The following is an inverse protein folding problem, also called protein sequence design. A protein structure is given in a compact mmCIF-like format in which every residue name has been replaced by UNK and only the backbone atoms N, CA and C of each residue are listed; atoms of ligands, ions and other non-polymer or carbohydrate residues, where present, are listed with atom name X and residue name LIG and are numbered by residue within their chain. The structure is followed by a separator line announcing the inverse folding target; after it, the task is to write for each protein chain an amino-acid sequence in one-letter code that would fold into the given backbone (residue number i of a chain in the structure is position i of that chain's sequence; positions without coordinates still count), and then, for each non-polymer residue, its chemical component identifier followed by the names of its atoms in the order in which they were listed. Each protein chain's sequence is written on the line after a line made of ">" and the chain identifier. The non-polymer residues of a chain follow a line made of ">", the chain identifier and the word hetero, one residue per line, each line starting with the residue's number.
data_IF_097572299500
#
_entry.id   IF_097572299500
#
_cell.length_a   1.000
_cell.length_b   1.000
_cell.length_c   1.000
_cell.angle_alpha   90.00
_cell.angle_beta   90.00
_cell.angle_gamma   90.00
#
_symmetry.space_group_name_H-M   'P 1'
#
loop_
_entity.id
_entity.type
_entity.pdbx_description
1 polymer ?
#
# COMPACT_ATOMS: atom_id res chain seq x y z
N UNK A 1 -9.27 1.32 -19.25
CA UNK A 1 -8.79 2.03 -17.79
C UNK A 1 -9.45 1.77 -16.86
N UNK A 2 -9.56 0.38 -16.29
CA UNK A 2 -9.90 -0.05 -15.40
C UNK A 2 -9.64 -0.15 -14.07
N UNK A 3 -10.08 0.87 -12.83
CA UNK A 3 -9.45 0.98 -11.64
C UNK A 3 -9.26 -0.56 -10.81
N UNK A 4 -7.77 -0.95 -10.57
CA UNK A 4 -7.61 -2.63 -9.88
C UNK A 4 -7.86 -2.40 -8.21
N UNK A 5 -9.38 -2.86 -8.26
CA UNK A 5 -9.97 -2.67 -6.95
C UNK A 5 -11.46 -2.63 -7.26
N UNK A 6 -11.93 -3.63 -7.83
CA UNK A 6 -13.33 -3.64 -8.21
C UNK A 6 -14.31 -5.02 -7.31
N UNK A 7 -13.72 -4.90 -6.04
CA UNK A 7 -14.48 -5.77 -5.08
C UNK A 7 -14.52 -5.32 -3.88
N UNK A 8 -15.00 -3.76 -3.82
CA UNK A 8 -15.55 -3.60 -2.30
C UNK A 8 -16.37 -2.67 -2.65
N UNK A 9 -17.58 -3.15 -2.29
CA UNK A 9 -18.95 -2.05 -2.40
C UNK A 9 -19.06 -0.91 -2.03
N UNK A 10 -19.58 0.26 -2.62
CA UNK A 10 -19.91 1.45 -2.86
C UNK A 10 -20.08 1.36 -0.88
N UNK A 11 -19.01 2.17 -0.56
CA UNK A 11 -19.62 2.26 1.33
C UNK A 11 -18.20 2.47 2.44
N UNK A 12 -18.08 3.64 2.61
CA UNK A 12 -17.31 4.29 3.37
C UNK A 12 -15.56 3.74 3.07
N UNK A 13 -14.82 4.90 2.49
CA UNK A 13 -13.87 4.62 1.43
C UNK A 13 -12.84 5.33 3.06
N UNK A 14 -12.75 4.32 3.93
CA UNK A 14 -11.80 4.20 4.83
C UNK A 14 -10.14 4.23 4.01
N UNK A 15 -9.67 4.44 2.53
CA UNK A 15 -8.75 4.93 2.03
C UNK A 15 -7.69 5.65 2.45
N UNK A 16 -6.62 5.45 3.16
CA UNK A 16 -5.56 6.52 2.83
C UNK A 16 -4.76 6.70 1.95
N UNK A 17 -5.07 7.93 1.48
CA UNK A 17 -4.19 8.26 0.14
C UNK A 17 -3.09 8.84 1.13
N UNK A 18 -1.57 8.63 0.77
CA UNK A 18 -0.34 8.94 1.18
C UNK A 18 0.71 8.76 0.47
N UNK A 19 1.85 10.41 1.03
CA UNK A 19 3.43 9.67 0.28
C UNK A 19 4.45 9.61 0.82
N UNK A 20 5.01 8.68 0.61
CA UNK A 20 6.60 8.09 1.45
C UNK A 20 7.27 8.40 0.05
N UNK A 21 8.78 9.40 0.58
CA UNK A 21 10.11 9.45 -0.36
C UNK A 21 9.29 9.67 -1.85
N UNK A 22 8.34 10.61 -2.38
CA UNK A 22 7.90 10.46 -3.84
C UNK A 22 7.37 9.70 -4.15
N UNK A 23 6.53 8.47 -3.84
CA UNK A 23 5.76 7.24 -3.72
C UNK A 23 4.53 7.51 -3.21
N UNK A 24 3.43 7.98 -4.39
CA UNK A 24 2.11 7.48 -3.50
C UNK A 24 1.34 6.15 -3.00
N UNK A 25 1.25 5.84 -2.15
CA UNK A 25 0.61 5.10 -1.64
C UNK A 25 -1.05 4.50 -1.24
N UNK A 26 -1.42 4.05 -1.20
CA UNK A 26 -2.91 3.56 -0.56
C UNK A 26 -2.90 2.54 0.70
N UNK A 27 -3.64 2.67 1.93
CA UNK A 27 -3.66 1.75 2.78
C UNK A 27 -5.63 1.72 2.99
N UNK A 28 -6.17 0.60 2.82
CA UNK A 28 -7.60 0.18 3.53
C UNK A 28 -7.94 -0.81 4.08
N UNK A 29 -8.70 -0.17 4.95
CA UNK A 29 -9.38 -1.19 5.68
C UNK A 29 -10.02 -2.38 4.88
N UNK A 30 -9.43 -3.66 5.48
CA UNK A 30 -10.42 -5.21 4.63
C UNK A 30 -11.76 -5.01 5.52
N UNK A 31 -12.99 -6.19 4.98
CA UNK A 31 -13.95 -6.08 5.82
C UNK A 31 -13.31 -7.13 7.16
N UNK A 32 -12.07 -7.39 7.06
CA UNK A 32 -11.73 -8.24 8.31
C UNK A 32 -10.89 -7.78 8.95
N UNK A 33 -11.52 -7.34 10.80
CA UNK A 33 -11.23 -6.70 11.24
C UNK A 33 -9.54 -6.86 11.94
N UNK A 34 -8.68 -5.83 11.71
CA UNK A 34 -6.97 -5.78 11.77
C UNK A 34 -6.73 -6.39 10.36
N UNK A 35 -6.83 -6.61 9.55
CA UNK A 35 -6.34 -7.12 7.98
C UNK A 35 -6.62 -5.42 7.62
N UNK A 36 -5.43 -5.17 6.84
CA UNK A 36 -5.44 -4.36 5.65
C UNK A 36 -4.78 -4.70 4.80
N UNK A 37 -5.14 -3.68 3.65
CA UNK A 37 -4.64 -3.82 2.42
C UNK A 37 -3.83 -3.00 1.68
N UNK A 38 -2.96 -2.67 1.18
CA UNK A 38 -2.24 -1.52 0.57
C UNK A 38 -1.75 -1.61 -0.87
N UNK A 39 -1.59 -0.86 -1.47
CA UNK A 39 -1.15 -0.86 -2.93
C UNK A 39 0.12 0.80 -2.87
N UNK A 40 0.92 0.49 -4.04
CA UNK A 40 1.37 1.74 -4.42
C UNK A 40 2.74 0.96 -6.07
N UNK A 41 2.58 2.30 -6.43
CA UNK A 41 3.28 2.37 -8.21
C UNK A 41 5.10 2.67 -7.57
N UNK A 42 5.95 1.59 -8.56
CA UNK A 42 7.03 2.26 -8.44
C UNK A 42 7.34 2.03 -10.30
N UNK A 43 7.65 2.92 -11.23
CA UNK A 43 7.49 2.86 -12.46
C UNK A 43 6.43 2.33 -12.85
N UNK A 44 6.65 1.19 -13.55
CA UNK A 44 5.52 0.51 -14.22
C UNK A 44 4.80 -1.00 -13.47
N UNK A 45 5.91 -0.86 -12.21
CA UNK A 45 5.38 -1.98 -11.65
C UNK A 45 4.42 -1.71 -10.57
N UNK A 46 3.09 -2.05 -10.53
CA UNK A 46 1.74 -2.01 -9.24
C UNK A 46 2.16 -3.12 -8.08
N UNK A 47 2.28 -2.80 -7.00
CA UNK A 47 3.12 -3.48 -5.92
C UNK A 47 1.56 -3.70 -4.67
N UNK A 48 0.72 -4.64 -4.45
CA UNK A 48 -0.16 -4.77 -3.33
C UNK A 48 0.23 -5.39 -2.29
N UNK A 49 -0.54 -5.57 -1.26
CA UNK A 49 -0.16 -6.65 -0.18
C UNK A 49 -1.36 -6.19 1.09
N UNK A 50 -1.44 -7.25 1.94
CA UNK A 50 -1.51 -7.43 3.00
C UNK A 50 -0.44 -6.94 4.40
N UNK A 51 -1.42 -6.24 5.51
CA UNK A 51 -0.91 -6.71 6.89
C UNK A 51 -1.78 -6.82 8.22
N UNK A 52 -1.36 -7.66 9.09
CA UNK A 52 -2.04 -7.99 10.35
C UNK A 52 -1.94 -6.76 11.00
N UNK A 53 -2.37 -5.85 11.51
CA UNK A 53 -2.59 -5.29 12.75
C UNK A 53 -3.60 -4.46 13.04
N UNK A 54 -4.66 -4.68 14.37
CA UNK A 54 -5.11 -3.66 15.01
C UNK A 54 -4.58 -1.87 15.09
N UNK A 55 -3.68 -1.88 15.15
CA UNK A 55 -3.12 -0.70 15.30
C UNK A 55 -3.09 0.33 13.46
N UNK A 56 -3.84 1.18 12.86
CA UNK A 56 -3.74 1.62 11.67
C UNK A 56 -2.47 2.30 11.09
N UNK A 57 -1.94 2.48 12.35
CA UNK A 57 -0.22 3.55 12.09
C UNK A 57 0.47 2.22 11.94
N UNK A 58 0.54 1.50 12.32
CA UNK A 58 1.53 0.33 12.27
C UNK A 58 1.47 -0.38 10.83
N UNK A 59 0.21 -0.57 10.11
CA UNK A 59 -0.60 -0.40 8.60
C UNK A 59 0.59 0.18 8.03
N UNK A 60 0.49 1.48 7.91
CA UNK A 60 0.74 2.61 7.21
C UNK A 60 2.22 2.53 7.18
N UNK A 61 3.06 2.18 8.86
CA UNK A 61 4.31 2.37 8.89
C UNK A 61 4.88 0.91 8.17
N UNK A 62 4.27 -0.47 8.24
CA UNK A 62 4.46 -1.54 7.52
C UNK A 62 4.63 -1.13 6.03
N UNK A 63 3.81 -0.47 4.78
CA UNK A 63 3.42 -0.42 3.99
C UNK A 63 4.35 0.80 3.07
N UNK A 64 5.08 1.33 4.52
CA UNK A 64 6.11 2.49 4.27
C UNK A 64 7.52 1.49 4.06
N UNK A 65 8.22 0.63 4.75
CA UNK A 65 8.69 -0.08 5.06
C UNK A 65 8.77 -0.95 3.75
N UNK A 66 7.86 -1.42 3.43
CA UNK A 66 7.62 -1.92 1.67
C UNK A 66 8.74 -1.01 0.78
N UNK A 67 7.73 0.07 0.44
CA UNK A 67 8.66 1.24 -0.25
C UNK A 67 10.23 1.33 -0.23
N UNK A 68 10.59 1.16 1.50
CA UNK A 68 11.95 1.57 1.13
C UNK A 68 12.89 0.49 0.92
N UNK A 69 12.36 -1.14 1.21
CA UNK A 69 12.91 -2.14 0.69
C UNK A 69 12.95 -2.12 -0.90
N UNK A 70 11.69 -1.53 -1.66
CA UNK A 70 11.74 -1.85 -3.02
C UNK A 70 12.73 -0.74 -3.49
N UNK A 71 12.84 0.48 -3.34
CA UNK A 71 13.95 1.25 -3.51
C UNK A 71 14.94 0.70 -2.92
N UNK A 72 15.54 0.55 -2.56
CA UNK A 72 16.83 -0.34 -1.76
C UNK A 72 17.15 -1.39 -2.54
N UNK A 73 16.11 -1.72 -3.02
CA UNK A 73 16.72 -2.83 -3.80
C UNK A 73 16.72 -2.77 -5.66
N UNK A 74 16.01 -1.50 -5.83
CA UNK A 74 16.71 -0.78 -7.28
C UNK A 74 17.75 -0.16 -7.17
N UNK A 75 18.01 0.60 -6.63
CA UNK A 75 19.74 1.52 -5.97
C UNK A 75 20.73 0.04 -6.54
N UNK A 76 20.70 -0.63 -5.28
CA UNK A 76 21.74 -2.21 -5.55
C UNK A 76 21.38 -2.64 -7.08
N UNK A 77 20.32 -2.37 -7.85
CA UNK A 77 20.36 -3.52 -9.03
C UNK A 77 20.95 -2.17 -10.39
N UNK A 78 21.05 -1.18 -10.06
CA UNK A 78 21.35 0.49 -10.63
C UNK A 78 23.02 0.70 -10.53
N UNK A 79 23.52 0.30 -9.38
CA UNK A 79 24.90 0.20 -9.43
C UNK A 79 25.58 -0.80 -9.78
#
# INVERSE_FOLDING_TARGET
>A
MTPIMLWVREGESWEMTMNHRGIEFTVAKTAIPGIWQWQFRIGDQIKTGRTETKIELLAIRRAQLRIDRELKAIERKTA
#
